data_IF_030811751811
#
_entry.id   IF_030811751811
#
_cell.length_a   1.000
_cell.length_b   1.000
_cell.length_c   1.000
_cell.angle_alpha   90.00
_cell.angle_beta   90.00
_cell.angle_gamma   90.00
#
_symmetry.space_group_name_H-M   'P 1'
#
loop_
_entity.id
_entity.type
_entity.pdbx_description
1 polymer ?
#
# COMPACT_ATOMS: atom_id res chain seq x y z
N UNK A 1 -3.63 -3.35 9.47
CA UNK A 1 -3.23 -1.26 9.36
C UNK A 1 -2.45 -0.72 10.20
N UNK A 2 -3.33 -0.65 11.43
CA UNK A 2 -2.50 0.06 12.47
C UNK A 2 -1.17 -0.04 13.32
N UNK A 3 -1.14 -1.23 13.01
CA UNK A 3 0.02 -1.95 13.61
C UNK A 3 1.36 -1.33 12.42
N UNK A 4 1.01 -1.60 11.54
CA UNK A 4 2.24 -0.83 10.16
C UNK A 4 2.08 0.48 10.11
N UNK A 5 0.88 1.40 9.83
CA UNK A 5 1.06 2.60 10.49
C UNK A 5 1.97 3.40 11.43
N UNK A 6 1.38 2.77 12.75
CA UNK A 6 3.04 2.73 13.84
C UNK A 6 3.96 2.60 13.73
N UNK A 7 4.39 1.83 12.99
CA UNK A 7 5.76 1.16 13.22
C UNK A 7 6.24 2.63 11.98
N UNK A 8 5.64 2.77 10.78
CA UNK A 8 5.99 3.28 9.58
C UNK A 8 6.28 5.09 10.53
N UNK A 9 5.15 5.64 11.19
CA UNK A 9 5.44 6.94 11.91
C UNK A 9 6.28 7.17 12.91
N UNK A 10 6.70 5.75 13.83
CA UNK A 10 7.74 5.65 14.58
C UNK A 10 9.01 6.01 13.90
N UNK A 11 9.22 5.52 12.51
CA UNK A 11 10.16 4.76 12.08
C UNK A 11 10.88 6.32 11.77
N UNK A 12 9.63 7.15 11.05
CA UNK A 12 9.99 8.26 9.85
C UNK A 12 10.17 9.86 11.47
N UNK A 13 9.60 9.37 12.38
CA UNK A 13 9.92 10.58 13.66
C UNK A 13 10.74 10.42 14.01
N UNK A 14 11.60 9.39 14.01
CA UNK A 14 13.25 9.21 14.58
C UNK A 14 13.90 9.91 13.44
N UNK A 15 13.59 9.73 12.47
CA UNK A 15 14.58 10.00 11.49
C UNK A 15 14.08 12.08 11.37
N UNK A 16 13.18 12.70 11.75
CA UNK A 16 12.93 14.03 12.25
C UNK A 16 12.22 14.55 10.66
N UNK A 17 11.91 13.42 9.74
CA UNK A 17 10.45 13.36 8.70
C UNK A 17 9.35 13.55 9.31
N UNK A 18 8.48 14.11 8.53
CA UNK A 18 7.30 14.51 8.81
C UNK A 18 6.01 13.26 8.75
N UNK A 19 6.23 12.60 10.34
CA UNK A 19 5.56 10.98 10.07
C UNK A 19 4.75 10.69 9.73
N UNK A 20 3.42 11.02 10.09
CA UNK A 20 2.39 11.36 9.83
C UNK A 20 2.51 11.55 8.14
N UNK A 21 2.86 12.32 7.10
CA UNK A 21 2.53 12.24 6.17
C UNK A 21 3.51 11.29 5.20
N UNK A 22 4.36 11.17 5.94
CA UNK A 22 5.75 9.76 5.09
C UNK A 22 5.06 8.48 5.25
N UNK A 23 4.45 8.01 6.12
CA UNK A 23 3.75 6.94 6.67
C UNK A 23 2.46 6.65 5.95
N UNK A 24 1.62 7.92 5.55
CA UNK A 24 0.68 7.78 4.51
C UNK A 24 0.79 7.60 3.13
N UNK A 25 2.09 8.51 2.76
CA UNK A 25 2.71 8.42 1.75
C UNK A 25 3.12 6.80 1.11
N UNK A 26 3.81 6.04 2.28
CA UNK A 26 4.32 4.85 2.25
C UNK A 26 3.17 3.65 1.58
N UNK A 27 2.11 3.97 2.38
CA UNK A 27 1.08 3.34 2.60
C UNK A 27 0.64 3.57 1.12
N UNK A 28 0.19 4.66 0.39
CA UNK A 28 0.17 4.78 -0.59
C UNK A 28 0.75 4.49 -2.09
N UNK A 29 1.93 4.49 -1.90
CA UNK A 29 3.45 3.72 -2.66
C UNK A 29 3.23 2.14 -2.86
N UNK A 30 2.46 1.48 -1.58
CA UNK A 30 2.53 0.34 -1.52
C UNK A 30 1.24 0.44 -1.85
N UNK A 31 0.07 0.27 -1.74
CA UNK A 31 -1.15 -0.06 -2.67
C UNK A 31 -1.20 0.53 -4.12
N UNK A 32 -0.55 1.84 -4.42
CA UNK A 32 -0.34 2.29 -6.07
C UNK A 32 0.85 0.86 -6.25
N UNK A 33 1.57 0.30 -6.08
CA UNK A 33 2.48 -0.80 -6.86
C UNK A 33 1.31 -1.70 -7.44
N UNK A 34 0.51 -2.41 -5.72
CA UNK A 34 -0.63 -3.49 -5.85
C UNK A 34 -1.34 -3.12 -7.08
N UNK A 35 -2.07 -1.49 -7.62
CA UNK A 35 -2.49 -1.30 -8.41
C UNK A 35 -2.59 -1.31 -9.52
N UNK A 36 -1.04 -0.84 -9.95
CA UNK A 36 -0.15 -1.00 -11.02
C UNK A 36 -0.51 -2.63 -11.30
N UNK A 37 0.53 -3.60 -10.63
CA UNK A 37 0.02 -4.98 -11.31
C UNK A 37 -1.29 -5.49 -11.39
N UNK A 38 -2.17 -5.39 -10.79
CA UNK A 38 -3.52 -5.56 -10.94
C UNK A 38 -3.95 -4.89 -11.93
N UNK A 39 -3.50 -3.94 -12.34
CA UNK A 39 -3.90 -2.99 -13.90
C UNK A 39 -3.31 -3.87 -14.79
N UNK A 40 -1.93 -4.15 -15.33
CA UNK A 40 -1.39 -4.97 -15.90
C UNK A 40 -2.71 -6.54 -15.92
N UNK A 41 -2.66 -7.39 -14.83
CA UNK A 41 -3.06 -8.80 -14.74
C UNK A 41 -4.86 -8.45 -15.56
N UNK A 42 -5.01 -7.72 -15.12
CA UNK A 42 -6.88 -7.50 -15.58
C UNK A 42 -6.73 -7.43 -17.46
N UNK A 43 -5.73 -6.83 -17.75
CA UNK A 43 -5.95 -6.13 -19.26
C UNK A 43 -5.36 -7.37 -19.85
N UNK A 44 -4.23 -8.11 -19.31
CA UNK A 44 -3.99 -9.35 -20.02
C UNK A 44 -4.86 -9.82 -19.84
N UNK A 45 -5.65 -10.41 -18.78
CA UNK A 45 -6.85 -11.37 -18.39
C UNK A 45 -8.14 -11.38 -19.96
N UNK A 46 -8.18 -9.85 -20.01
CA UNK A 46 -9.12 -9.42 -20.93
C UNK A 46 -9.12 -9.80 -22.73
N UNK A 47 -7.78 -9.58 -22.73
CA UNK A 47 -6.84 -9.52 -23.89
C UNK A 47 -7.05 -11.17 -24.18
N UNK A 48 -6.47 -12.03 -23.27
CA UNK A 48 -6.67 -13.93 -23.30
C UNK A 48 -7.93 -13.59 -23.70
N UNK A 49 -9.16 -13.65 -23.31
CA UNK A 49 -10.51 -13.57 -23.61
C UNK A 49 -11.29 -12.78 -24.89
N UNK A 50 -10.08 -12.10 -25.73
CA UNK A 50 -10.58 -11.69 -26.52
C UNK A 50 -11.86 -10.52 -26.22
N UNK A 51 -11.78 -9.86 -25.31
CA UNK A 51 -12.81 -8.97 -24.42
C UNK A 51 -12.09 -7.14 -24.43
N UNK A 52 -12.82 -6.57 -24.82
CA UNK A 52 -12.52 -5.13 -24.38
C UNK A 52 -12.98 -4.51 -23.46
N UNK A 53 -11.35 -4.22 -22.40
CA UNK A 53 -11.86 -3.13 -21.15
C UNK A 53 -12.11 -1.75 -21.26
N UNK A 54 -13.43 -1.55 -21.38
CA UNK A 54 -13.53 -0.13 -21.19
C UNK A 54 -13.12 0.84 -20.65
N UNK A 55 -13.45 0.20 -18.96
CA UNK A 55 -12.72 0.80 -17.99
C UNK A 55 -11.35 1.06 -17.80
N UNK A 56 -10.52 0.11 -18.73
CA UNK A 56 -8.77 -0.05 -18.32
C UNK A 56 -8.21 1.46 -19.52
N UNK A 57 -8.93 2.28 -20.78
CA UNK A 57 -8.86 2.82 -21.53
C UNK A 57 -9.12 4.53 -20.82
N UNK A 58 -8.29 4.92 -21.52
CA UNK A 58 -8.34 6.33 -21.68
C UNK A 58 -8.09 7.57 -19.98
N UNK A 59 -9.45 8.16 -19.70
CA UNK A 59 -9.56 8.52 -18.56
C UNK A 59 -9.88 8.02 -17.67
N UNK A 60 -10.90 6.95 -17.57
CA UNK A 60 -11.36 5.64 -16.98
C UNK A 60 -9.86 4.78 -16.12
N UNK A 61 -8.89 4.80 -17.47
CA UNK A 61 -7.83 3.80 -16.54
C UNK A 61 -7.20 4.97 -15.37
N UNK A 62 -7.08 6.10 -15.62
CA UNK A 62 -6.34 6.80 -14.68
C UNK A 62 -7.44 6.86 -13.07
N UNK A 63 -8.71 7.20 -13.14
CA UNK A 63 -9.43 7.00 -12.58
C UNK A 63 -9.68 5.24 -11.70
N UNK A 64 -9.27 4.26 -12.36
CA UNK A 64 -8.61 2.84 -11.81
C UNK A 64 -7.82 2.88 -10.95
N UNK A 65 -6.67 3.86 -11.27
CA UNK A 65 -5.24 3.95 -10.39
C UNK A 65 -5.34 5.25 -9.32
N UNK A 66 -6.33 6.23 -9.79
CA UNK A 66 -6.01 7.17 -8.85
C UNK A 66 -7.61 7.11 -7.82
N UNK A 67 -8.68 6.75 -7.86
CA UNK A 67 -9.40 6.72 -6.59
C UNK A 67 -9.29 5.83 -5.74
N UNK A 68 -8.71 4.61 -5.70
CA UNK A 68 -8.16 3.77 -4.44
C UNK A 68 -7.40 4.48 -3.53
N UNK A 69 -6.31 5.07 -4.44
CA UNK A 69 -5.33 6.43 -4.03
C UNK A 69 -5.76 7.31 -2.93
N UNK A 70 -6.58 8.07 -3.54
CA UNK A 70 -7.41 9.27 -2.80
C UNK A 70 -8.37 8.46 -1.68
N UNK A 71 -9.05 7.32 -1.73
CA UNK A 71 -10.08 6.44 -0.64
C UNK A 71 -8.91 6.28 0.47
N UNK A 72 -7.78 5.93 0.15
CA UNK A 72 -6.69 5.67 1.03
C UNK A 72 -5.94 6.43 1.97
N UNK A 73 -6.52 7.64 1.36
CA UNK A 73 -5.77 8.99 1.87
C UNK A 73 -6.52 9.82 2.88
N UNK A 74 -8.31 9.73 2.33
CA UNK A 74 -9.55 9.66 3.14
C UNK A 74 -9.54 9.05 4.10
N UNK A 75 -9.70 8.00 3.81
CA UNK A 75 -9.61 7.07 4.76
C UNK A 75 -8.22 7.15 6.10
N UNK A 76 -7.06 7.68 5.78
CA UNK A 76 -5.92 7.26 6.87
C UNK A 76 -6.16 8.92 7.20
N UNK A 77 -6.68 9.91 6.64
CA UNK A 77 -6.65 11.36 7.64
C UNK A 77 -8.09 11.27 8.67
N UNK A 78 -9.29 10.47 7.93
CA UNK A 78 -10.28 10.26 9.35
C UNK A 78 -9.67 9.30 10.17
N UNK A 79 -9.44 8.39 9.90
CA UNK A 79 -9.11 7.38 10.76
C UNK A 79 -7.74 7.53 12.01
N UNK A 80 -6.53 8.34 11.26
CA UNK A 80 -5.25 8.54 11.77
C UNK A 80 -5.26 9.89 12.43
N UNK A 81 -6.44 10.62 13.22
CA UNK A 81 -6.04 11.75 14.08
C UNK A 81 -4.88 11.59 15.11
N UNK A 82 -4.41 12.94 15.99
CA UNK A 82 -3.78 12.93 17.07
C UNK A 82 -4.26 12.30 17.86
N UNK A 83 -5.53 12.09 18.40
CA UNK A 83 -6.01 10.88 19.74
C UNK A 83 -5.52 9.62 19.21
N UNK A 84 -5.84 8.98 17.89
CA UNK A 84 -5.38 7.77 17.38
C UNK A 84 -4.19 7.74 17.56
N UNK A 85 -3.14 8.62 17.32
CA UNK A 85 -1.80 7.82 17.10
C UNK A 85 -1.18 7.70 19.04
N UNK A 86 -1.64 8.53 19.29
CA UNK A 86 -1.60 8.42 20.78
C UNK A 86 -1.91 7.08 21.22
N UNK A 87 -3.13 6.87 21.16
CA UNK A 87 -3.35 5.18 21.60
C UNK A 87 -2.66 4.14 21.26
N UNK A 88 -2.21 4.51 19.61
CA UNK A 88 -1.10 3.00 18.71
C UNK A 88 -0.19 3.64 19.33
N UNK A 89 -0.04 4.45 19.84
CA UNK A 89 1.87 4.68 20.72
C UNK A 89 2.04 3.74 21.84
N UNK A 90 0.60 4.15 23.00
CA UNK A 90 0.53 3.65 24.41
C UNK A 90 0.57 1.79 23.95
N UNK A 91 -0.60 1.58 23.17
CA UNK A 91 -0.94 -0.22 22.60
C UNK A 91 0.28 -0.39 22.19
N UNK A 92 1.11 0.00 21.32
CA UNK A 92 2.81 -0.79 20.80
C UNK A 92 3.63 -0.61 21.80
N UNK A 93 3.61 0.40 22.52
CA UNK A 93 5.05 0.20 23.36
C UNK A 93 5.19 -0.79 23.85
N UNK A 94 6.72 -0.98 23.74
CA UNK A 94 7.22 -2.53 24.53
C UNK A 94 6.50 -3.99 23.56
N UNK A 95 5.95 -3.98 22.61
CA UNK A 95 4.65 -4.75 22.23
C UNK A 95 5.97 -6.07 22.12
N UNK A 96 5.37 -6.89 21.75
CA UNK A 96 6.06 -8.53 21.59
C UNK A 96 6.56 -8.29 20.37
N UNK A 97 5.22 -8.22 19.68
CA UNK A 97 5.32 -7.66 17.49
C UNK A 97 6.44 -7.09 17.15
N UNK A 98 6.85 -5.68 18.13
CA UNK A 98 7.91 -5.22 17.87
C UNK A 98 9.68 -5.73 17.89
N UNK A 99 9.75 -6.72 18.40
CA UNK A 99 10.59 -7.24 18.54
C UNK A 99 10.57 -8.70 17.68
N UNK A 100 10.15 -9.58 17.47
CA UNK A 100 9.49 -9.99 16.07
C UNK A 100 9.74 -9.65 14.60
N UNK A 101 9.19 -8.06 14.18
CA UNK A 101 8.90 -7.59 13.05
C UNK A 101 9.69 -6.34 13.11
N UNK A 102 11.15 -6.53 12.24
CA UNK A 102 12.15 -5.26 12.64
C UNK A 102 11.59 -4.10 11.46
N UNK A 103 12.34 -3.13 11.54
CA UNK A 103 11.83 -2.15 10.85
C UNK A 103 11.77 -1.87 9.15
N UNK A 104 13.08 -2.34 8.72
CA UNK A 104 13.48 -2.48 7.79
C UNK A 104 12.35 -3.71 6.96
N UNK A 105 11.98 -4.68 7.84
CA UNK A 105 11.00 -5.30 6.65
C UNK A 105 9.59 -4.67 6.91
N UNK A 106 9.03 -3.68 7.71
CA UNK A 106 8.07 -2.93 7.35
C UNK A 106 8.67 -1.87 5.65
N UNK A 107 9.60 -1.68 5.89
CA UNK A 107 9.66 -0.72 5.05
C UNK A 107 10.18 -1.24 3.65
N UNK A 108 10.42 -2.43 3.60
CA UNK A 108 10.34 -3.67 2.51
C UNK A 108 9.24 -4.13 1.46
N UNK A 109 7.94 -3.73 2.88
CA UNK A 109 6.53 -3.99 2.26
C UNK A 109 6.40 -4.22 0.36
N UNK A 110 6.58 -2.77 -0.12
CA UNK A 110 6.01 -2.10 -1.21
C UNK A 110 6.65 -3.56 -1.86
N UNK A 111 8.57 -3.72 -1.98
CA UNK A 111 9.28 -4.31 -2.74
C UNK A 111 8.60 -6.02 -2.57
N UNK A 112 8.21 -6.29 -1.55
CA UNK A 112 7.30 -8.18 -1.09
C UNK A 112 6.22 -8.12 -1.98
N UNK A 113 6.02 -6.77 -2.18
CA UNK A 113 4.26 -6.64 -3.03
C UNK A 113 4.49 -6.80 -4.24
N UNK A 114 5.52 -6.28 -4.96
CA UNK A 114 6.18 -6.20 -6.21
C UNK A 114 6.60 -7.73 -6.88
N UNK A 115 7.40 -8.44 -5.82
CA UNK A 115 8.36 -9.48 -6.30
C UNK A 115 6.81 -10.59 -6.61
N UNK A 116 6.43 -10.49 -5.25
CA UNK A 116 4.73 -11.04 -4.97
C UNK A 116 3.89 -11.67 -6.65
N UNK A 117 3.94 -10.10 -6.77
CA UNK A 117 2.86 -9.95 -7.95
C UNK A 117 3.20 -10.04 -8.80
N UNK A 118 4.52 -9.56 -9.88
CA UNK A 118 5.01 -10.23 -10.71
C UNK A 118 5.01 -11.82 -11.16
N UNK A 119 5.98 -12.39 -9.48
CA UNK A 119 5.41 -13.99 -9.67
C UNK A 119 4.46 -14.69 -9.61
N UNK A 120 2.92 -13.94 -9.41
CA UNK A 120 1.86 -14.58 -9.65
C UNK A 120 1.67 -13.98 -11.26
N UNK A 121 1.76 -12.28 -11.62
CA UNK A 121 1.26 -12.62 -12.78
C UNK A 121 2.21 -13.59 -14.01
N UNK A 122 3.50 -13.61 -13.46
CA UNK A 122 4.00 -14.38 -14.39
C UNK A 122 3.47 -16.15 -14.64
N UNK A 123 3.09 -16.61 -13.33
CA UNK A 123 2.63 -18.16 -13.27
C UNK A 123 1.26 -18.47 -14.17
N UNK A 124 0.29 -16.82 -13.82
CA UNK A 124 -1.03 -17.16 -14.50
C UNK A 124 -1.02 -16.68 -16.39
N UNK A 125 0.30 -15.94 -16.42
CA UNK A 125 -0.09 -15.59 -18.12
C UNK A 125 1.06 -15.64 -18.61
N UNK A 126 2.18 -16.14 -18.18
CA UNK A 126 3.47 -16.43 -18.94
C UNK A 126 3.69 -17.54 -18.96
N UNK A 127 3.77 -19.00 -19.31
CA UNK A 127 4.31 -20.42 -19.01
C UNK A 127 6.03 -20.38 -19.32
#
# INVERSE_FOLDING_TARGET
>A
MDYIFYRLYRMYEKHGDPPYLSAVIHLCYSLGISLIIAFFAIKEWYDMQHKYAWFLEGLYSLCFLLVPLCLLIIYCCIRYRKKKILELKKKYQGCTRNKLISNWMIFCIPIYIAIIGILIFRKLFIA
#
